data_IF_622056302916
#
_entry.id   IF_622056302916
#
_cell.length_a   1.000
_cell.length_b   1.000
_cell.length_c   1.000
_cell.angle_alpha   90.00
_cell.angle_beta   90.00
_cell.angle_gamma   90.00
#
_symmetry.space_group_name_H-M   'P 1'
#
loop_
_entity.id
_entity.type
_entity.pdbx_description
1 polymer ?
#
# COMPACT_ATOMS: atom_id res chain seq x y z
N UNK A 1 1.58 -11.58 -38.58
CA UNK A 1 1.09 -11.33 -36.79
C UNK A 1 1.89 -10.19 -36.32
N UNK A 2 3.81 -11.04 -36.52
CA UNK A 2 4.36 -10.15 -36.24
C UNK A 2 4.46 -8.52 -36.43
N UNK A 3 4.32 -8.23 -37.46
CA UNK A 3 4.20 -7.09 -38.20
C UNK A 3 2.59 -6.11 -37.55
N UNK A 4 1.61 -6.81 -37.37
CA UNK A 4 0.38 -6.24 -37.11
C UNK A 4 0.62 -5.68 -35.75
N UNK A 5 1.09 -6.47 -34.87
CA UNK A 5 1.15 -6.06 -33.15
C UNK A 5 2.63 -5.14 -33.44
N UNK A 6 3.36 -4.71 -34.15
CA UNK A 6 4.00 -3.89 -34.54
C UNK A 6 3.77 -2.23 -35.02
N UNK A 7 2.71 -2.40 -35.51
CA UNK A 7 2.01 -1.08 -36.17
C UNK A 7 0.52 -0.95 -35.43
N UNK A 8 0.15 -2.24 -34.61
CA UNK A 8 -0.59 -1.46 -33.14
C UNK A 8 -0.12 -0.83 -31.59
N UNK A 9 1.33 -1.47 -31.56
CA UNK A 9 2.48 -1.30 -31.13
C UNK A 9 2.98 0.14 -30.83
N UNK A 10 2.78 0.95 -32.52
CA UNK A 10 3.25 1.91 -32.82
C UNK A 10 2.31 3.04 -33.21
N UNK A 11 0.60 2.58 -33.59
CA UNK A 11 -0.26 3.68 -33.15
C UNK A 11 -0.58 3.95 -32.24
N UNK A 12 -0.71 2.65 -31.19
CA UNK A 12 -1.08 3.08 -29.59
C UNK A 12 0.22 3.88 -28.58
N UNK A 13 1.31 4.02 -29.16
CA UNK A 13 2.34 5.15 -28.49
C UNK A 13 2.22 5.98 -29.29
N UNK A 14 1.89 6.91 -30.38
CA UNK A 14 1.54 8.46 -30.70
C UNK A 14 0.34 8.76 -30.26
N UNK A 15 -0.66 8.07 -30.65
CA UNK A 15 -2.16 8.45 -30.09
C UNK A 15 -2.61 8.44 -28.98
N UNK A 16 -1.86 7.65 -27.99
CA UNK A 16 -2.76 7.01 -26.36
C UNK A 16 -1.25 7.58 -25.85
N UNK A 17 -0.95 8.50 -25.53
CA UNK A 17 0.31 8.89 -24.26
C UNK A 17 0.38 8.30 -23.27
N UNK A 18 1.60 7.76 -23.01
CA UNK A 18 0.99 6.54 -21.41
C UNK A 18 1.07 7.23 -20.17
N UNK A 19 1.09 8.60 -20.06
CA UNK A 19 0.24 9.48 -19.31
C UNK A 19 -1.34 8.85 -19.03
N UNK A 20 -1.71 9.41 -20.54
CA UNK A 20 -3.09 9.15 -20.21
C UNK A 20 -4.04 7.94 -20.13
N UNK A 21 -3.16 7.22 -20.14
CA UNK A 21 -3.42 5.51 -19.81
C UNK A 21 -3.34 5.37 -18.25
N UNK A 22 -2.11 6.03 -17.89
CA UNK A 22 -2.13 6.09 -16.17
C UNK A 22 -2.93 6.65 -15.74
N UNK A 23 -3.43 7.98 -16.16
CA UNK A 23 -4.85 8.68 -15.68
C UNK A 23 -6.04 8.24 -15.55
N UNK A 24 -6.08 7.46 -17.23
CA UNK A 24 -7.25 6.66 -17.24
C UNK A 24 -7.76 5.64 -16.03
N UNK A 25 -6.52 4.74 -16.16
CA UNK A 25 -5.92 3.83 -14.72
C UNK A 25 -6.67 3.88 -13.73
N UNK A 26 -5.76 5.36 -12.98
CA UNK A 26 -6.28 5.76 -11.90
C UNK A 26 -7.92 6.25 -11.71
N UNK A 27 -8.33 7.09 -12.33
CA UNK A 27 -9.50 7.16 -12.28
C UNK A 27 -10.56 6.25 -12.45
N UNK A 28 -10.30 4.96 -13.00
CA UNK A 28 -10.95 3.60 -12.98
C UNK A 28 -11.00 2.92 -11.58
N UNK A 29 -9.88 3.11 -11.08
CA UNK A 29 -9.03 2.36 -9.74
C UNK A 29 -10.29 3.03 -8.71
N UNK A 30 -10.33 4.34 -9.09
CA UNK A 30 -10.82 5.57 -7.89
C UNK A 30 -12.35 5.59 -7.63
N UNK A 31 -12.68 5.14 -9.19
CA UNK A 31 -14.32 5.21 -9.51
C UNK A 31 -14.88 3.62 -8.90
N UNK A 32 -13.89 2.74 -8.63
CA UNK A 32 -14.17 1.41 -8.26
C UNK A 32 -14.14 1.55 -6.80
N UNK A 33 -13.10 1.98 -6.41
CA UNK A 33 -12.73 1.91 -5.12
C UNK A 33 -14.17 2.55 -4.43
N UNK A 34 -14.60 3.65 -5.17
CA UNK A 34 -15.89 4.30 -4.43
C UNK A 34 -16.93 3.52 -4.79
N UNK A 35 -17.12 3.08 -5.57
CA UNK A 35 -18.02 1.72 -5.48
C UNK A 35 -17.94 0.95 -4.83
N UNK A 36 -16.83 0.30 -4.58
CA UNK A 36 -16.51 -0.71 -3.49
C UNK A 36 -17.07 -0.10 -1.94
N UNK A 37 -16.41 1.28 -1.42
CA UNK A 37 -16.77 1.51 -0.29
C UNK A 37 -18.40 1.77 -0.17
N UNK A 38 -18.83 2.29 -0.98
CA UNK A 38 -20.59 2.47 -1.00
C UNK A 38 -21.59 1.11 -0.85
N UNK A 39 -20.80 0.36 -1.47
CA UNK A 39 -21.14 -1.06 -1.68
C UNK A 39 -21.28 -1.80 0.09
N UNK A 40 -19.46 -1.42 0.60
CA UNK A 40 -19.33 -2.20 1.77
C UNK A 40 -20.32 -1.21 2.89
N UNK A 41 -20.06 0.33 3.09
CA UNK A 41 -21.02 0.82 4.16
C UNK A 41 -22.40 0.38 3.81
N UNK A 42 -22.95 0.17 2.55
CA UNK A 42 -24.91 -0.12 2.73
C UNK A 42 -24.59 -1.27 2.81
N UNK A 43 -23.62 -2.23 3.14
CA UNK A 43 -23.86 -4.01 3.67
C UNK A 43 -23.77 -4.07 5.17
N UNK A 44 -23.14 -2.97 6.26
CA UNK A 44 -23.53 -2.51 7.13
C UNK A 44 -24.47 -2.74 8.31
N UNK A 45 -25.25 -3.39 8.65
CA UNK A 45 -26.30 -3.25 9.37
C UNK A 45 -26.40 -2.06 10.30
N UNK A 46 -26.54 -0.71 9.89
CA UNK A 46 -26.39 0.34 11.52
C UNK A 46 -26.81 0.00 12.76
N UNK A 47 -27.28 -1.07 12.68
CA UNK A 47 -28.31 -1.40 14.02
C UNK A 47 -27.15 -2.11 14.94
N UNK A 48 -26.59 -3.74 14.23
CA UNK A 48 -25.61 -4.06 14.94
C UNK A 48 -24.41 -3.68 15.10
N UNK A 49 -23.69 -2.16 14.00
CA UNK A 49 -22.54 -1.58 14.19
C UNK A 49 -22.46 -0.54 15.41
N UNK A 50 -24.15 -0.35 15.58
CA UNK A 50 -24.17 0.71 16.94
C UNK A 50 -24.34 0.10 18.21
N UNK A 51 -24.87 -1.03 18.53
CA UNK A 51 -25.09 -1.93 19.85
C UNK A 51 -23.37 -2.34 19.85
N UNK A 52 -22.51 -2.96 19.05
CA UNK A 52 -21.28 -3.02 19.09
C UNK A 52 -20.66 -2.32 19.55
N UNK A 53 -20.36 -1.22 18.90
CA UNK A 53 -20.03 0.42 19.54
C UNK A 53 -20.31 0.55 20.65
N UNK A 54 -21.67 0.37 21.50
CA UNK A 54 -21.96 0.39 23.04
C UNK A 54 -21.35 -0.32 23.85
N UNK A 55 -20.81 -1.38 23.29
CA UNK A 55 -20.68 -2.85 24.45
C UNK A 55 -19.20 -2.62 24.57
N UNK A 56 -18.45 -2.47 23.40
CA UNK A 56 -17.00 -2.31 23.43
C UNK A 56 -16.49 -0.99 24.40
N UNK A 57 -15.72 -1.22 25.39
CA UNK A 57 -15.02 0.52 25.96
C UNK A 57 -14.36 1.46 25.11
N UNK A 58 -14.66 2.28 25.29
CA UNK A 58 -14.23 3.85 24.63
C UNK A 58 -12.52 3.70 24.18
N UNK A 59 -11.91 3.17 25.39
CA UNK A 59 -10.72 3.03 25.72
C UNK A 59 -9.95 2.20 24.85
N UNK A 60 -10.64 0.93 24.89
CA UNK A 60 -10.16 -0.22 24.04
C UNK A 60 -10.41 -0.28 22.68
N UNK A 61 -11.62 0.34 22.29
CA UNK A 61 -11.66 1.57 20.27
C UNK A 61 -10.17 2.46 20.06
N UNK A 62 -10.20 3.23 21.25
CA UNK A 62 -8.79 4.03 20.94
C UNK A 62 -7.50 3.26 20.70
N UNK A 63 -7.24 2.57 21.35
CA UNK A 63 -6.34 1.88 21.18
C UNK A 63 -5.81 0.69 20.71
N UNK A 64 -6.94 0.31 19.90
CA UNK A 64 -7.57 -0.86 18.68
C UNK A 64 -6.65 0.06 17.60
N UNK A 65 -7.57 1.31 17.40
CA UNK A 65 -6.97 2.56 16.45
C UNK A 65 -5.58 2.53 16.18
N UNK A 66 -5.27 3.21 17.54
CA UNK A 66 -3.70 3.37 17.57
C UNK A 66 -2.58 2.00 17.14
N UNK A 67 -3.08 1.13 17.29
CA UNK A 67 -2.59 -0.19 17.02
C UNK A 67 -2.52 -0.39 15.14
N UNK A 68 -4.14 0.21 14.75
CA UNK A 68 -3.72 0.40 13.29
C UNK A 68 -3.07 1.84 12.95
N UNK A 69 -3.05 2.30 13.29
CA UNK A 69 -1.97 3.48 12.97
C UNK A 69 -0.48 3.05 12.39
N UNK A 70 -0.19 2.17 13.77
CA UNK A 70 1.11 2.08 13.92
C UNK A 70 1.14 0.62 13.38
N UNK A 71 0.52 -0.13 12.76
CA UNK A 71 0.52 -1.29 11.79
C UNK A 71 0.43 -0.37 10.12
N UNK A 72 -0.19 0.64 10.00
CA UNK A 72 0.22 1.44 8.61
C UNK A 72 1.51 1.81 8.84
N UNK A 73 1.50 2.57 9.89
CA UNK A 73 3.30 3.10 9.86
C UNK A 73 4.23 1.85 9.41
N UNK A 74 4.32 0.47 10.09
CA UNK A 74 5.19 -0.41 9.78
C UNK A 74 5.28 -1.23 8.34
N UNK A 75 3.78 -0.95 7.80
CA UNK A 75 3.84 -1.42 6.48
C UNK A 75 4.38 -0.29 5.63
N UNK A 76 4.41 0.83 5.56
CA UNK A 76 5.68 2.11 4.98
C UNK A 76 6.95 1.48 4.70
N UNK A 77 7.10 0.90 5.35
CA UNK A 77 8.66 0.14 5.46
C UNK A 77 8.91 -0.79 4.08
N UNK A 78 8.17 -2.02 4.13
CA UNK A 78 7.89 -2.65 3.33
C UNK A 78 8.18 -1.94 1.83
N UNK A 79 7.67 -0.94 1.20
CA UNK A 79 8.05 -0.35 0.11
C UNK A 79 10.09 0.49 -0.28
N UNK A 80 9.82 1.00 1.43
CA UNK A 80 10.79 1.46 1.60
C UNK A 80 12.16 0.49 0.99
N UNK A 81 11.87 -0.74 2.11
CA UNK A 81 13.12 -1.93 2.08
C UNK A 81 13.12 -2.09 0.45
N UNK A 82 12.02 -2.07 -0.13
CA UNK A 82 12.16 -2.57 -0.98
C UNK A 82 13.25 -1.59 -2.28
N UNK A 83 12.44 -0.55 -2.20
CA UNK A 83 13.13 0.07 -2.95
C UNK A 83 14.85 0.48 -3.06
N UNK A 84 14.99 0.28 -1.50
CA UNK A 84 16.54 0.06 -1.00
C UNK A 84 17.30 -0.99 -1.66
N UNK A 85 16.56 -2.24 -1.54
CA UNK A 85 16.93 -3.69 -2.43
C UNK A 85 17.20 -3.45 -3.60
N UNK A 86 16.57 -2.78 -4.50
CA UNK A 86 16.52 -2.67 -6.05
C UNK A 86 16.91 -1.28 -6.55
N UNK A 87 18.42 -0.39 -5.61
CA UNK A 87 18.65 0.66 -6.01
C UNK A 87 18.45 1.00 -6.18
N UNK A 88 17.16 1.78 -6.08
CA UNK A 88 16.79 3.43 -6.39
C UNK A 88 16.32 4.05 -5.15
N UNK A 89 17.37 4.31 -4.52
CA UNK A 89 18.02 4.95 -3.38
C UNK A 89 17.26 6.64 -3.32
N UNK A 90 16.85 7.39 -4.86
CA UNK A 90 16.73 8.38 -5.16
C UNK A 90 15.03 8.89 -4.40
N UNK A 91 14.45 7.98 -4.53
CA UNK A 91 12.74 7.95 -4.10
C UNK A 91 13.06 8.32 -2.27
N UNK A 92 12.68 9.39 -1.94
CA UNK A 92 12.32 9.50 -0.78
C UNK A 92 11.18 8.74 0.10
N UNK A 93 11.80 8.74 1.31
CA UNK A 93 11.00 7.60 2.25
C UNK A 93 9.08 8.21 2.09
N UNK A 94 8.95 9.58 2.16
CA UNK A 94 7.44 10.18 1.80
C UNK A 94 6.73 9.61 0.92
N UNK A 95 7.72 9.17 -0.15
CA UNK A 95 6.96 8.85 -1.55
C UNK A 95 6.72 7.32 -1.24
N UNK A 96 7.67 6.39 -0.98
CA UNK A 96 7.83 4.95 -0.53
C UNK A 96 6.25 5.11 0.64
N UNK A 97 6.40 5.83 1.57
CA UNK A 97 5.38 5.69 2.66
C UNK A 97 3.79 5.87 1.80
N UNK A 98 3.49 7.23 1.13
CA UNK A 98 2.48 7.31 0.52
C UNK A 98 1.75 6.19 -0.35
N UNK A 99 2.92 5.51 -1.28
CA UNK A 99 2.88 4.33 -2.51
C UNK A 99 2.63 3.26 -1.36
N UNK A 100 2.91 3.00 -0.66
CA UNK A 100 2.60 1.53 0.87
C UNK A 100 1.19 1.67 0.91
N UNK A 101 1.00 2.91 1.72
CA UNK A 101 -0.12 3.40 2.23
C UNK A 101 -1.10 2.79 1.42
N UNK A 102 -1.20 3.72 0.21
CA UNK A 102 -2.30 3.37 -0.68
C UNK A 102 -2.84 2.66 -1.54
N UNK A 103 -1.72 1.76 -1.51
CA UNK A 103 -1.73 0.55 -2.30
C UNK A 103 -2.36 -0.43 -1.54
N UNK A 104 -1.83 -0.25 -0.09
CA UNK A 104 -2.20 -1.18 0.88
C UNK A 104 -3.54 -1.42 1.52
N UNK A 105 -3.98 0.27 1.43
CA UNK A 105 -5.26 0.58 1.84
C UNK A 105 -6.68 0.44 0.69
N UNK A 106 -5.83 0.26 -0.26
CA UNK A 106 -6.94 0.31 -1.60
C UNK A 106 -6.74 -1.03 -1.69
N UNK A 107 -5.71 -1.95 -2.39
CA UNK A 107 -6.27 -3.51 -2.77
C UNK A 107 -6.28 -4.16 -1.57
N UNK A 108 -6.29 -4.17 -0.45
CA UNK A 108 -6.93 -4.67 0.50
C UNK A 108 -8.86 -4.91 0.32
N UNK A 109 -9.14 -3.46 -0.01
CA UNK A 109 -10.52 -3.58 -0.17
C UNK A 109 -10.84 -4.27 -1.79
N UNK A 110 -10.20 -3.44 -2.53
CA UNK A 110 -10.94 -4.43 -3.99
C UNK A 110 -10.35 -5.35 -4.29
N UNK A 111 -9.29 -5.99 -3.09
CA UNK A 111 -9.16 -7.57 -3.61
C UNK A 111 -8.14 -7.33 -4.58
N UNK A 112 -7.64 -8.55 -5.26
CA UNK A 112 -6.83 -8.63 -6.03
C UNK A 112 -5.40 -7.81 -6.09
N UNK A 113 -4.87 -8.01 -4.35
CA UNK A 113 -4.21 -6.56 -4.09
C UNK A 113 -2.55 -6.47 -5.10
N UNK A 114 -1.73 -7.72 -5.82
CA UNK A 114 -0.85 -6.95 -6.13
C UNK A 114 -1.07 -6.89 -7.49
N UNK A 115 -1.82 -6.57 -8.14
CA UNK A 115 -2.62 -5.74 -9.40
C UNK A 115 -2.89 -4.54 -8.94
N UNK A 116 -4.17 -4.67 -8.50
CA UNK A 116 -4.66 -2.85 -7.91
C UNK A 116 -3.34 -2.46 -7.38
N UNK A 117 -2.90 -2.88 -6.01
CA UNK A 117 -1.87 -2.01 -5.38
C UNK A 117 -0.43 -2.11 -6.27
N UNK A 118 -0.23 -2.95 -6.99
CA UNK A 118 1.26 -2.56 -8.54
C UNK A 118 0.23 -1.46 -9.28
N UNK A 119 -0.57 -1.39 -9.71
CA UNK A 119 -1.17 -0.14 -10.04
C UNK A 119 -1.38 1.19 -9.94
N UNK A 120 -1.37 1.34 -8.58
CA UNK A 120 -1.25 2.27 -7.46
C UNK A 120 0.52 3.14 -7.58
N UNK A 121 0.94 2.07 -7.22
CA UNK A 121 2.60 2.18 -7.16
C UNK A 121 2.99 2.39 -8.34
N UNK A 122 2.89 1.79 -9.76
CA UNK A 122 3.22 2.21 -10.70
C UNK A 122 2.92 3.92 -10.96
N UNK A 123 1.40 4.02 -10.66
CA UNK A 123 0.83 5.68 -11.16
C UNK A 123 2.18 6.50 -10.21
N UNK A 124 2.69 6.09 -9.09
CA UNK A 124 3.32 6.93 -8.44
C UNK A 124 4.58 6.91 -8.64
N UNK A 125 5.19 5.57 -8.41
CA UNK A 125 6.37 5.80 -8.84
C UNK A 125 6.82 6.01 -10.10
N UNK A 126 6.28 5.90 -11.20
CA UNK A 126 6.14 6.60 -12.53
C UNK A 126 6.73 8.11 -12.85
N UNK A 127 6.60 9.13 -11.82
CA UNK A 127 6.65 10.22 -11.68
C UNK A 127 7.99 10.54 -11.07
N UNK A 128 8.64 9.44 -10.42
CA UNK A 128 9.94 8.97 -9.71
C UNK A 128 10.67 8.25 -11.25
N UNK A 129 10.41 7.86 -12.31
CA UNK A 129 11.55 7.18 -13.20
C UNK A 129 11.17 5.72 -13.00
N UNK A 130 10.43 5.23 -12.05
CA UNK A 130 10.54 3.74 -12.25
C UNK A 130 9.81 3.44 -13.61
N UNK A 131 10.45 2.29 -13.84
CA UNK A 131 9.52 1.18 -15.35
C UNK A 131 8.53 -0.01 -13.92
N UNK A 132 7.43 0.00 -14.98
CA UNK A 132 6.61 -1.22 -14.94
C UNK A 132 7.62 -2.48 -13.97
N UNK A 133 8.31 -2.92 -14.29
CA UNK A 133 9.27 -4.24 -14.09
C UNK A 133 10.13 -3.60 -12.48
N UNK A 134 10.43 -2.49 -12.55
CA UNK A 134 10.73 -1.70 -10.73
C UNK A 134 10.16 -2.17 -10.03
N UNK A 135 8.65 -1.48 -10.66
CA UNK A 135 7.55 -1.66 -9.86
C UNK A 135 6.91 -3.01 -9.29
N UNK A 136 6.77 -4.26 -10.15
CA UNK A 136 7.28 -5.47 -9.95
C UNK A 136 7.80 -6.30 -9.30
N UNK A 137 9.24 -5.63 -9.10
CA UNK A 137 10.22 -6.01 -8.16
C UNK A 137 10.15 -5.58 -6.54
N UNK A 138 9.08 -4.19 -6.83
CA UNK A 138 8.99 -3.80 -5.40
C UNK A 138 7.82 -4.97 -4.74
N UNK A 139 6.91 -5.58 -5.91
CA UNK A 139 5.07 -5.68 -5.19
C UNK A 139 6.13 -7.29 -4.53
N UNK A 140 7.13 -7.86 -5.58
CA UNK A 140 7.94 -8.96 -5.02
C UNK A 140 7.87 -9.01 -3.48
N UNK A 141 9.25 -7.71 -3.67
CA UNK A 141 9.74 -7.40 -2.63
C UNK A 141 9.05 -7.55 -1.16
N UNK A 142 7.89 -6.92 -1.59
CA UNK A 142 6.90 -6.56 -0.53
C UNK A 142 6.11 -7.68 -0.26
N UNK A 143 5.47 -8.02 -1.02
CA UNK A 143 5.38 -9.49 -0.97
C UNK A 143 5.96 -10.59 -0.29
N UNK A 144 7.33 -11.01 -0.35
CA UNK A 144 7.99 -11.33 0.24
C UNK A 144 8.22 -11.33 1.54
N UNK A 145 8.37 -10.23 2.05
CA UNK A 145 8.48 -9.09 3.70
C UNK A 145 6.78 -10.03 4.41
N UNK A 146 5.94 -9.57 3.64
CA UNK A 146 4.65 -10.23 4.14
C UNK A 146 4.64 -11.68 4.70
N UNK A 147 5.15 -12.21 3.84
CA UNK A 147 5.13 -13.68 3.50
C UNK A 147 5.73 -14.31 4.70
N UNK A 148 7.04 -13.94 4.56
CA UNK A 148 8.00 -14.04 5.98
C UNK A 148 7.66 -13.61 7.40
N UNK A 149 7.05 -12.53 6.96
CA UNK A 149 6.09 -11.78 8.62
C UNK A 149 5.44 -12.88 9.08
N UNK A 150 4.17 -13.33 8.24
CA UNK A 150 2.90 -14.49 8.48
C UNK A 150 3.89 -15.70 8.72
N UNK A 151 4.71 -16.45 7.98
CA UNK A 151 4.99 -17.59 7.83
C UNK A 151 5.41 -17.61 9.60
N UNK A 152 6.40 -16.46 9.79
CA UNK A 152 7.46 -16.60 10.98
C UNK A 152 6.31 -16.52 12.19
N UNK A 153 5.54 -15.48 12.25
CA UNK A 153 4.50 -15.38 13.54
C UNK A 153 3.80 -16.36 13.64
N UNK A 154 3.15 -17.36 12.51
CA UNK A 154 2.15 -18.46 12.53
C UNK A 154 3.24 -19.71 13.43
N UNK A 155 4.29 -19.72 12.90
CA UNK A 155 4.70 -20.81 12.44
C UNK A 155 5.31 -20.71 14.42
N UNK A 156 5.71 -19.75 14.98
CA UNK A 156 5.90 -19.45 16.33
C UNK A 156 4.86 -19.64 17.13
N UNK A 157 3.61 -19.57 17.00
CA UNK A 157 2.26 -19.26 17.44
C UNK A 157 1.83 -20.66 17.48
N UNK A 158 1.64 -21.36 16.53
CA UNK A 158 1.57 -22.50 16.20
C UNK A 158 2.58 -23.51 16.90
N UNK A 159 3.35 -23.15 17.22
CA UNK A 159 4.97 -24.02 17.81
C UNK A 159 4.55 -24.22 19.25
N UNK A 160 3.68 -22.79 19.93
CA UNK A 160 3.60 -23.14 21.61
C UNK A 160 2.17 -23.42 21.69
N UNK A 161 1.04 -22.66 20.76
CA UNK A 161 -0.25 -22.70 20.74
C UNK A 161 -1.07 -23.91 19.61
N UNK A 162 -0.52 -25.07 19.35
CA UNK A 162 -0.54 -25.68 18.20
C UNK A 162 -2.09 -26.29 18.35
N UNK A 163 -2.86 -25.88 19.12
CA UNK A 163 -4.28 -26.17 19.55
C UNK A 163 -5.43 -25.49 18.75
N UNK A 164 -5.04 -23.65 18.64
CA UNK A 164 -5.63 -22.73 18.38
C UNK A 164 -5.70 -22.86 16.77
N UNK A 165 -4.85 -23.79 16.20
CA UNK A 165 -5.04 -23.76 14.53
C UNK A 165 -6.07 -25.17 14.06
N UNK A 166 -5.89 -26.06 15.24
CA UNK A 166 -6.61 -27.01 15.24
C UNK A 166 -8.37 -27.33 15.11
N UNK A 167 -9.03 -25.70 15.82
CA UNK A 167 -10.08 -25.33 15.40
C UNK A 167 -10.40 -25.07 13.63
N UNK A 168 -9.43 -24.32 13.19
CA UNK A 168 -9.70 -24.20 12.07
C UNK A 168 -9.46 -25.60 10.67
N UNK A 169 -8.27 -26.40 10.84
CA UNK A 169 -7.91 -26.88 10.13
C UNK A 169 -8.01 -28.74 10.32
N UNK A 170 -8.69 -28.92 11.69
CA UNK A 170 -9.17 -30.05 12.44
C UNK A 170 -8.22 -31.14 12.25
N UNK A 171 -6.58 -30.69 12.33
CA UNK A 171 -5.92 -31.42 12.49
C UNK A 171 -5.55 -31.61 13.80
N UNK A 172 -4.79 -32.56 14.26
CA UNK A 172 -4.44 -33.05 15.59
C UNK A 172 -3.48 -31.58 16.03
N UNK A 173 -3.32 -30.94 17.54
CA UNK A 173 -2.36 -30.19 17.88
C UNK A 173 -0.60 -30.92 17.78
N UNK A 174 -0.90 -31.81 17.94
CA UNK A 174 0.91 -32.86 17.68
C UNK A 174 1.40 -32.59 15.80
N UNK A 175 0.48 -33.01 15.16
CA UNK A 175 0.74 -32.30 13.78
C UNK A 175 0.89 -30.75 13.44
N UNK A 176 0.00 -30.28 14.02
CA UNK A 176 0.44 -28.99 13.90
C UNK A 176 1.64 -28.28 14.62
N UNK A 177 1.70 -28.92 15.25
CA UNK A 177 3.07 -28.41 16.04
C UNK A 177 4.36 -28.76 15.54
N UNK A 178 4.50 -30.36 14.69
CA UNK A 178 5.47 -31.05 13.69
C UNK A 178 5.27 -29.68 12.36
N UNK A 179 3.72 -29.41 11.68
CA UNK A 179 4.13 -28.30 10.35
C UNK A 179 4.83 -26.73 11.34
N UNK A 180 4.93 -26.76 12.64
CA UNK A 180 5.10 -24.96 12.63
C UNK A 180 6.63 -25.47 13.24
N UNK A 181 7.42 -26.37 13.66
CA UNK A 181 8.93 -26.55 13.45
C UNK A 181 9.26 -26.96 11.74
N UNK A 182 8.44 -27.46 11.23
CA UNK A 182 9.11 -27.84 9.88
C UNK A 182 9.37 -25.86 8.89
N UNK A 183 8.27 -25.10 9.07
CA UNK A 183 7.67 -23.57 8.92
C UNK A 183 9.50 -22.83 9.49
N UNK A 184 9.87 -23.55 10.63
CA UNK A 184 10.85 -22.61 11.55
C UNK A 184 11.76 -22.82 10.84
N UNK A 185 12.15 -24.59 10.88
CA UNK A 185 13.28 -25.12 10.34
C UNK A 185 13.21 -24.61 8.67
N UNK A 186 12.54 -24.41 7.62
CA UNK A 186 12.45 -23.50 6.54
C UNK A 186 13.03 -22.03 6.46
N UNK A 187 12.48 -21.34 7.82
CA UNK A 187 12.76 -20.13 7.50
C UNK A 187 14.51 -19.71 7.64
N UNK A 188 14.72 -20.72 8.80
CA UNK A 188 16.11 -21.06 9.32
C UNK A 188 17.40 -21.37 8.29
N UNK A 189 16.81 -21.87 7.20
CA UNK A 189 17.12 -22.95 6.29
C UNK A 189 17.18 -21.84 5.10
N UNK A 190 16.54 -20.93 5.21
CA UNK A 190 16.44 -19.94 4.13
C UNK A 190 17.66 -18.97 4.60
N UNK A 191 17.42 -18.31 5.97
CA UNK A 191 18.56 -17.13 6.25
C UNK A 191 19.87 -17.98 6.38
N UNK A 192 19.79 -19.18 6.65
CA UNK A 192 21.77 -19.70 6.60
C UNK A 192 21.93 -20.07 5.09
N UNK A 193 21.26 -20.03 4.19
CA UNK A 193 21.73 -20.22 2.86
C UNK A 193 21.33 -18.57 1.95
N UNK A 194 20.82 -17.54 2.63
CA UNK A 194 21.47 -15.91 2.54
C UNK A 194 22.48 -15.76 3.12
N UNK A 195 23.39 -16.37 4.15
CA UNK A 195 24.52 -15.97 4.91
C UNK A 195 25.47 -16.65 4.02
N UNK A 196 25.54 -18.38 3.38
CA UNK A 196 26.69 -18.85 3.04
C UNK A 196 26.51 -18.97 1.54
N UNK A 197 25.48 -18.18 0.59
CA UNK A 197 25.31 -17.70 -0.33
C UNK A 197 26.04 -16.22 -1.38
N UNK A 198 27.39 -16.49 -0.71
CA UNK A 198 27.39 -14.54 -0.68
C UNK A 198 27.63 -14.06 -2.50
N UNK A 199 27.71 -14.58 -3.44
CA UNK A 199 27.96 -14.20 -4.45
C UNK A 199 26.67 -14.13 -5.91
N UNK A 200 25.53 -14.76 -5.68
CA UNK A 200 24.60 -15.30 -6.64
C UNK A 200 23.00 -14.68 -5.85
N UNK A 201 22.81 -13.92 -5.70
CA UNK A 201 21.55 -13.53 -4.55
C UNK A 201 20.55 -13.09 -6.14
N UNK A 202 20.11 -13.90 -6.92
CA UNK A 202 19.36 -12.97 -8.19
C UNK A 202 18.78 -14.30 -8.65
N UNK A 203 17.39 -13.85 -8.63
CA UNK A 203 16.66 -15.05 -8.89
C UNK A 203 15.86 -14.63 -9.93
N UNK A 204 15.52 -15.11 -11.44
CA UNK A 204 15.27 -15.10 -12.57
C UNK A 204 15.92 -14.99 -13.67
N UNK A 205 14.92 -14.96 -15.02
CA UNK A 205 15.70 -14.97 -16.33
C UNK A 205 14.81 -13.73 -17.43
N UNK A 206 15.99 -13.97 -18.01
CA UNK A 206 15.52 -13.35 -19.21
C UNK A 206 15.17 -12.03 -19.42
N UNK A 207 15.90 -10.83 -18.83
CA UNK A 207 15.52 -9.57 -18.26
C UNK A 207 14.71 -9.54 -16.80
N UNK A 208 14.50 -10.23 -16.51
CA UNK A 208 13.68 -10.05 -15.11
C UNK A 208 14.50 -10.96 -14.16
N UNK A 209 15.57 -9.71 -13.55
CA UNK A 209 16.49 -10.81 -12.31
C UNK A 209 15.95 -9.64 -11.48
N UNK A 210 15.72 -9.66 -10.06
CA UNK A 210 15.68 -9.40 -9.11
C UNK A 210 16.69 -10.22 -7.89
N UNK A 211 17.60 -9.17 -7.14
CA UNK A 211 18.05 -9.33 -6.58
C UNK A 211 17.29 -9.49 -4.65
N UNK A 212 17.95 -10.51 -4.22
CA UNK A 212 17.07 -10.74 -3.19
C UNK A 212 17.72 -10.23 -2.36
N UNK A 213 17.15 -10.38 -1.20
CA UNK A 213 17.73 -9.06 0.41
C UNK A 213 19.08 -9.84 0.89
N UNK A 214 19.59 -9.14 1.13
CA UNK A 214 20.64 -9.80 2.06
C UNK A 214 20.05 -10.24 3.65
N UNK A 215 20.94 -11.26 4.09
CA UNK A 215 20.49 -12.02 5.42
C UNK A 215 20.08 -10.86 6.63
N UNK A 216 20.85 -10.11 6.89
CA UNK A 216 20.68 -8.75 7.64
C UNK A 216 18.96 -7.98 7.52
N UNK A 217 19.27 -7.55 6.17
CA UNK A 217 17.82 -6.96 5.65
C UNK A 217 16.80 -8.10 5.77
N UNK A 218 16.33 -9.48 5.50
CA UNK A 218 15.82 -10.51 5.51
C UNK A 218 15.31 -10.34 6.64
N UNK A 219 16.08 -10.28 8.18
CA UNK A 219 16.14 -9.84 9.69
C UNK A 219 14.77 -8.72 9.63
N UNK A 220 15.27 -7.94 9.28
CA UNK A 220 14.80 -7.04 9.05
C UNK A 220 13.07 -7.21 8.69
N UNK A 221 13.15 -7.38 7.60
CA UNK A 221 11.78 -7.76 6.85
C UNK A 221 11.00 -8.28 8.10
N UNK A 222 11.58 -9.65 8.59
CA UNK A 222 10.93 -10.49 8.71
C UNK A 222 10.02 -10.13 10.51
N UNK A 223 11.28 -9.21 10.99
CA UNK A 223 10.86 -8.37 12.29
C UNK A 223 9.59 -7.11 12.00
N UNK A 224 9.61 -6.51 10.47
CA UNK A 224 8.63 -5.96 10.57
C UNK A 224 7.37 -6.54 9.90
N UNK A 225 7.43 -7.40 9.58
CA UNK A 225 6.25 -8.38 9.47
C UNK A 225 5.38 -8.76 10.85
N UNK A 226 6.32 -8.93 11.40
CA UNK A 226 6.35 -9.63 13.00
C UNK A 226 5.37 -8.80 13.58
N UNK A 227 5.98 -7.38 13.83
CA UNK A 227 5.95 -5.80 14.03
C UNK A 227 4.25 -5.23 13.58
N UNK A 228 4.10 -5.91 12.30
CA UNK A 228 2.66 -5.20 11.62
C UNK A 228 1.75 -6.28 12.15
N UNK A 229 2.08 -7.40 11.88
CA UNK A 229 1.03 -8.54 12.62
C UNK A 229 0.49 -8.30 13.94
N UNK A 230 1.36 -7.68 14.55
CA UNK A 230 1.21 -8.09 15.95
C UNK A 230 0.52 -6.75 16.61
N UNK A 231 0.68 -5.52 15.63
CA UNK A 231 -0.36 -4.51 16.02
C UNK A 231 -1.52 -4.97 15.48
N UNK A 232 -1.93 -5.38 13.97
CA UNK A 232 -3.10 -6.20 13.76
C UNK A 232 -3.49 -7.33 14.33
N UNK A 233 -3.44 -7.87 15.27
CA UNK A 233 -3.36 -8.62 15.98
C UNK A 233 -4.06 -8.36 17.20
N UNK A 234 -3.39 -7.38 17.85
CA UNK A 234 -3.69 -6.78 19.21
C UNK A 234 -4.46 -5.91 18.72
N UNK A 235 -4.90 -4.85 17.67
CA UNK A 235 -6.22 -4.43 17.76
C UNK A 235 -7.37 -5.12 17.45
N UNK A 236 -7.46 -6.60 17.19
CA UNK A 236 -8.34 -7.23 17.20
C UNK A 236 -8.69 -7.71 18.44
N UNK A 237 -7.35 -8.02 19.03
CA UNK A 237 -7.66 -8.53 20.81
C UNK A 237 -8.46 -7.55 21.53
N UNK A 238 -8.04 -6.21 21.72
CA UNK A 238 -8.02 -5.06 22.32
C UNK A 238 -10.17 -5.14 21.85
N UNK A 239 -10.32 -5.73 20.70
CA UNK A 239 -12.33 -5.86 20.41
C UNK A 239 -12.67 -6.71 20.73
N UNK A 240 -12.16 -7.63 21.44
CA UNK A 240 -12.68 -9.41 21.45
C UNK A 240 -13.78 -8.82 22.88
N UNK A 241 -14.98 -9.62 23.47
CA UNK A 241 -15.26 -9.46 24.68
C UNK A 241 -14.34 -9.94 25.46
N UNK A 242 -14.49 -9.39 26.69
CA UNK A 242 -14.00 -9.77 27.95
C UNK A 242 -13.90 -11.26 28.44
N UNK A 243 -15.30 -12.03 28.13
CA UNK A 243 -15.27 -13.28 28.09
C UNK A 243 -16.20 -14.27 27.45
N UNK A 244 -15.55 -15.19 27.04
CA UNK A 244 -14.53 -16.02 28.12
C UNK A 244 -13.15 -15.13 27.45
N UNK A 245 -12.20 -15.71 28.11
CA UNK A 245 -11.20 -15.31 28.20
C UNK A 245 -10.30 -16.05 27.14
N UNK A 246 -9.38 -15.30 26.30
CA UNK A 246 -8.21 -15.84 25.29
C UNK A 246 -7.23 -15.35 25.28
N UNK A 247 -6.04 -16.45 25.12
CA UNK A 247 -4.55 -15.69 25.38
C UNK A 247 -4.62 -15.24 23.83
N UNK A 248 -3.62 -13.89 24.05
CA UNK A 248 -3.07 -13.43 22.45
C UNK A 248 -2.70 -13.98 21.42
N UNK A 249 -1.94 -14.86 22.12
CA UNK A 249 -1.04 -15.60 20.91
C UNK A 249 -2.35 -16.74 20.37
N UNK A 250 -3.33 -17.22 20.99
CA UNK A 250 -4.18 -18.21 20.26
C UNK A 250 -5.15 -17.58 19.56
N UNK A 251 -5.24 -16.11 19.82
CA UNK A 251 -5.78 -15.43 19.03
C UNK A 251 -5.25 -14.77 17.56
N UNK A 252 -3.74 -14.93 18.00
CA UNK A 252 -3.04 -13.85 16.75
C UNK A 252 -2.74 -15.09 15.74
N UNK A 253 -2.54 -16.68 16.25
CA UNK A 253 -2.64 -17.72 15.42
C UNK A 253 -3.76 -18.04 14.36
N UNK A 254 -4.85 -18.06 15.41
CA UNK A 254 -6.20 -17.66 14.74
C UNK A 254 -6.55 -16.30 13.20
N UNK A 255 -5.87 -15.25 13.96
CA UNK A 255 -6.35 -14.04 12.74
C UNK A 255 -5.55 -14.21 11.66
N UNK A 256 -4.19 -14.58 11.95
CA UNK A 256 -2.78 -15.05 10.48
C UNK A 256 -3.99 -16.02 10.04
N UNK A 257 -4.59 -17.01 10.31
CA UNK A 257 -4.57 -18.20 9.80
C UNK A 257 -6.02 -17.40 8.84
N UNK A 258 -7.19 -17.12 9.49
CA UNK A 258 -8.63 -16.70 8.83
C UNK A 258 -8.12 -15.17 7.53
N UNK A 259 -6.67 -14.47 8.31
CA UNK A 259 -6.30 -13.37 7.07
C UNK A 259 -5.66 -14.29 5.49
N UNK A 260 -5.13 -15.06 6.09
CA UNK A 260 -4.32 -15.55 4.91
C UNK A 260 -5.60 -16.82 4.13
N UNK A 261 -6.44 -17.09 4.50
CA UNK A 261 -7.63 -17.59 4.18
C UNK A 261 -8.36 -16.43 2.88
N UNK A 262 -8.33 -15.32 4.04
CA UNK A 262 -8.97 -14.53 3.24
C UNK A 262 -8.21 -13.97 2.04
N UNK A 263 -7.10 -13.56 1.88
CA UNK A 263 -6.39 -13.44 0.90
C UNK A 263 -6.25 -14.56 0.01
N UNK A 264 -6.38 -16.00 0.55
CA UNK A 264 -6.69 -16.39 -0.75
C UNK A 264 -7.81 -16.79 -1.46
N UNK A 265 -8.95 -16.56 -0.93
CA UNK A 265 -10.05 -16.32 -1.74
C UNK A 265 -9.92 -15.63 -2.51
N UNK A 266 -8.62 -14.29 -2.68
CA UNK A 266 -9.27 -13.03 -3.52
C UNK A 266 -10.59 -12.16 -3.54
N UNK A 267 -11.29 -12.39 -2.08
CA UNK A 267 -12.40 -11.56 -2.20
C UNK A 267 -12.02 -10.19 -1.59
N UNK A 268 -13.18 -9.36 -2.12
CA UNK A 268 -12.87 -8.12 -2.09
C UNK A 268 -12.96 -7.73 -0.39
N UNK A 269 -11.95 -7.19 0.01
CA UNK A 269 -11.94 -6.79 1.87
C UNK A 269 -11.89 -8.11 2.79
N UNK A 270 -11.44 -9.04 2.03
CA UNK A 270 -11.57 -10.29 2.51
C UNK A 270 -13.41 -11.07 3.22
N UNK A 271 -13.84 -10.51 3.08
CA UNK A 271 -15.52 -10.17 3.29
C UNK A 271 -15.99 -11.56 3.21
N UNK A 272 -16.69 -11.81 4.27
CA UNK A 272 -16.98 -12.88 4.63
C UNK A 272 -16.33 -14.44 5.05
N UNK A 273 -15.29 -14.27 3.94
CA UNK A 273 -14.15 -15.33 4.51
C UNK A 273 -13.65 -15.32 5.63
N UNK A 274 -12.81 -14.34 5.70
CA UNK A 274 -12.26 -13.94 7.26
C UNK A 274 -13.06 -13.79 8.37
N UNK A 275 -14.15 -13.03 8.15
CA UNK A 275 -15.56 -13.60 9.19
C UNK A 275 -15.98 -14.64 9.74
N UNK A 276 -15.83 -15.41 8.64
CA UNK A 276 -16.15 -17.23 9.04
C UNK A 276 -15.41 -18.16 9.37
N UNK A 277 -14.02 -17.36 9.24
CA UNK A 277 -12.80 -18.47 9.52
C UNK A 277 -12.76 -18.12 10.91
N UNK A 278 -12.82 -17.14 11.53
CA UNK A 278 -13.27 -15.99 12.88
C UNK A 278 -14.04 -16.97 13.59
N UNK A 279 -15.94 -17.28 12.79
CA UNK A 279 -16.40 -17.53 13.72
C UNK A 279 -16.36 -19.05 13.27
N UNK A 280 -15.48 -19.84 12.92
CA UNK A 280 -15.70 -21.20 13.01
C UNK A 280 -14.08 -21.57 14.35
N UNK A 281 -13.17 -20.61 13.99
CA UNK A 281 -12.08 -20.51 15.08
C UNK A 281 -12.40 -20.09 16.25
N UNK A 282 -13.28 -19.38 16.80
CA UNK A 282 -13.75 -19.16 17.89
C UNK A 282 -15.01 -19.27 18.78
N UNK A 283 -15.47 -20.35 18.23
CA UNK A 283 -16.97 -20.76 18.73
C UNK A 283 -17.60 -20.77 20.34
N UNK A 284 -16.62 -20.78 21.49
CA UNK A 284 -16.77 -20.52 22.32
C UNK A 284 -17.38 -18.99 22.53
N UNK A 285 -16.99 -17.98 21.63
CA UNK A 285 -17.90 -16.57 21.96
C UNK A 285 -19.25 -16.81 21.17
N UNK A 286 -19.98 -15.92 21.67
CA UNK A 286 -21.38 -15.49 21.34
C UNK A 286 -21.77 -15.23 19.68
N UNK A 287 -21.94 -15.16 18.77
CA UNK A 287 -21.75 -15.33 17.69
C UNK A 287 -22.05 -13.53 17.08
N UNK A 288 -23.05 -12.96 17.49
CA UNK A 288 -23.48 -11.71 17.32
C UNK A 288 -22.08 -11.18 18.04
N UNK A 289 -21.76 -11.11 19.37
CA UNK A 289 -20.43 -10.35 19.75
C UNK A 289 -19.40 -10.17 18.73
N UNK A 290 -19.11 -11.33 18.69
CA UNK A 290 -18.05 -11.51 17.82
C UNK A 290 -18.11 -10.88 16.15
N UNK A 291 -19.29 -11.15 15.83
CA UNK A 291 -19.86 -10.21 14.26
C UNK A 291 -19.64 -8.85 14.88
N UNK A 292 -20.57 -8.72 15.78
CA UNK A 292 -20.09 -7.27 16.18
C UNK A 292 -18.70 -6.37 16.21
N UNK A 293 -17.58 -7.47 17.71
CA UNK A 293 -16.33 -7.11 16.99
C UNK A 293 -15.77 -6.69 15.64
N UNK A 294 -16.00 -8.08 14.84
CA UNK A 294 -15.58 -7.96 13.70
C UNK A 294 -15.76 -6.78 12.83
N UNK A 295 -16.91 -6.31 12.97
CA UNK A 295 -17.59 -5.19 12.16
C UNK A 295 -16.38 -4.07 12.88
N UNK A 296 -16.41 -3.62 14.07
CA UNK A 296 -15.65 -2.78 14.38
C UNK A 296 -14.54 -2.75 14.12
N UNK A 297 -13.70 -3.59 13.71
CA UNK A 297 -12.79 -4.55 13.34
C UNK A 297 -12.57 -3.76 11.85
N UNK A 298 -13.36 -4.09 10.87
CA UNK A 298 -13.32 -3.89 9.68
C UNK A 298 -13.25 -2.24 9.10
N UNK A 299 -14.17 -1.28 10.13
CA UNK A 299 -14.28 0.08 10.54
C UNK A 299 -13.07 0.73 10.55
N UNK A 300 -12.01 0.01 11.38
CA UNK A 300 -11.03 0.53 11.96
C UNK A 300 -9.48 0.31 10.85
N UNK A 301 -9.77 -1.06 10.53
CA UNK A 301 -8.71 -1.29 9.87
C UNK A 301 -8.25 -1.48 8.12
N UNK A 302 -9.56 -1.64 7.31
CA UNK A 302 -10.13 -1.38 6.76
C UNK A 302 -10.69 -0.44 5.88
N UNK A 303 -12.07 0.26 6.56
CA UNK A 303 -12.51 1.60 5.80
C UNK A 303 -12.26 2.39 6.03
N UNK A 304 -11.73 2.94 7.47
CA UNK A 304 -11.08 4.51 7.77
C UNK A 304 -9.71 4.75 6.64
N UNK A 305 -8.70 3.46 6.81
CA UNK A 305 -7.37 3.47 6.00
C UNK A 305 -8.15 3.89 4.39
N UNK A 306 -8.94 3.02 3.69
CA UNK A 306 -9.12 3.36 2.30
C UNK A 306 -10.01 4.99 2.20
N UNK A 307 -10.67 5.31 3.18
CA UNK A 307 -11.46 6.20 2.83
C UNK A 307 -10.47 7.29 2.60
N UNK A 308 -9.34 7.59 3.56
CA UNK A 308 -8.64 8.46 3.85
C UNK A 308 -7.14 8.31 2.05
N UNK A 309 -6.78 6.84 1.93
CA UNK A 309 -6.00 6.70 0.95
C UNK A 309 -6.91 7.13 -0.46
N UNK A 310 -8.61 6.85 -0.24
CA UNK A 310 -8.91 7.74 -2.11
C UNK A 310 -8.85 8.72 -1.94
N UNK A 311 -8.99 9.49 -0.50
CA UNK A 311 -8.95 10.92 -0.10
C UNK A 311 -7.64 11.95 -1.03
N UNK A 312 -6.70 11.06 -0.33
CA UNK A 312 -4.97 11.22 -0.72
C UNK A 312 -5.00 10.96 -2.32
N UNK A 313 -5.18 10.24 -2.44
CA UNK A 313 -5.23 9.88 -4.61
C UNK A 313 -6.05 10.69 -5.09
N UNK A 314 -7.27 11.12 -5.17
CA UNK A 314 -7.79 12.33 -5.24
C UNK A 314 -7.85 13.45 -5.11
N UNK A 315 -7.07 13.79 -4.48
CA UNK A 315 -6.64 14.76 -4.30
C UNK A 315 -5.37 15.42 -4.76
N UNK A 316 -4.55 14.36 -4.92
CA UNK A 316 -2.90 14.36 -5.66
C UNK A 316 -3.33 14.28 -6.86
N UNK A 317 -4.58 13.94 -7.78
CA UNK A 317 -4.09 13.81 -9.05
C UNK A 317 -5.33 14.60 -9.90
N UNK A 318 -6.18 15.37 -8.66
CA UNK A 318 -6.65 17.08 -8.51
C UNK A 318 -5.39 18.32 -9.10
N UNK A 319 -4.35 17.66 -8.08
CA UNK A 319 -3.37 18.86 -8.21
C UNK A 319 -2.49 18.46 -9.16
N UNK A 320 -2.38 17.55 -9.83
CA UNK A 320 -1.27 16.86 -10.70
C UNK A 320 -1.86 17.74 -12.22
N UNK A 321 -3.06 17.19 -12.42
CA UNK A 321 -4.00 17.51 -13.24
C UNK A 321 -4.41 18.38 -13.84
N UNK A 322 -5.20 18.93 -12.84
CA UNK A 322 -5.66 20.61 -12.81
C UNK A 322 -4.92 21.70 -12.04
N UNK A 323 -4.74 21.41 -10.87
CA UNK A 323 -4.35 22.97 -10.37
C UNK A 323 -2.47 23.51 -11.02
N UNK A 324 -2.19 22.29 -10.86
CA UNK A 324 -0.21 22.68 -11.20
C UNK A 324 -0.26 23.04 -12.54
N UNK A 325 -0.90 22.53 -14.02
CA UNK A 325 -0.88 22.89 -15.18
C UNK A 325 -1.38 24.40 -14.91
N UNK A 326 -2.79 24.54 -14.37
CA UNK A 326 -3.22 26.00 -14.67
C UNK A 326 -1.98 27.09 -13.62
N UNK A 327 -1.79 26.27 -12.49
CA UNK A 327 -0.50 27.65 -12.19
C UNK A 327 0.14 27.96 -12.97
N UNK A 328 1.31 26.74 -13.72
CA UNK A 328 2.39 27.27 -15.17
C UNK A 328 1.91 28.17 -15.66
N UNK A 329 0.23 27.43 -16.64
CA UNK A 329 -0.33 28.67 -17.15
C UNK A 329 -0.66 30.28 -16.75
N UNK A 330 -0.87 30.56 -15.70
CA UNK A 330 -0.82 31.79 -15.01
C UNK A 330 0.82 32.48 -15.18
N UNK A 331 1.27 30.99 -14.21
CA UNK A 331 2.98 31.95 -14.49
C UNK A 331 3.26 32.76 -16.25
N UNK A 332 2.75 31.42 -16.95
CA UNK A 332 3.35 31.83 -18.29
C UNK A 332 2.52 33.62 -18.68
N UNK A 333 1.65 33.37 -18.78
CA UNK A 333 0.61 34.38 -19.04
C UNK A 333 1.53 36.08 -17.99
N UNK A 334 1.53 35.47 -16.59
CA UNK A 334 2.41 37.00 -16.36
C UNK A 334 3.33 37.80 -16.73
N UNK A 335 4.34 36.61 -16.76
CA UNK A 335 5.93 36.36 -17.49
C UNK A 335 5.30 37.12 -18.99
N UNK A 336 4.72 36.92 -19.53
CA UNK A 336 4.69 37.20 -20.96
C UNK A 336 4.18 39.14 -20.67
N UNK A 337 3.03 39.43 -19.84
CA UNK A 337 3.10 40.75 -19.54
C UNK A 337 3.89 41.55 -19.43
N UNK A 338 4.57 41.05 -18.24
CA UNK A 338 5.63 41.42 -17.90
C UNK A 338 6.65 42.23 -18.72
N UNK A 339 6.95 40.86 -19.63
CA UNK A 339 8.47 41.04 -20.93
C UNK A 339 7.24 42.22 -22.17
N UNK A 340 6.29 42.48 -22.33
CA UNK A 340 5.50 43.16 -23.29
C UNK A 340 5.90 44.63 -22.28
N UNK A 341 5.65 44.76 -21.24
CA UNK A 341 5.32 45.94 -20.51
C UNK A 341 7.11 46.56 -20.49
N UNK A 342 7.87 45.70 -20.27
CA UNK A 342 8.86 46.02 -20.34
C UNK A 342 9.89 47.04 -21.70
N UNK A 343 9.24 46.14 -22.94
CA UNK A 343 9.28 46.05 -24.71
C UNK A 343 9.03 47.87 -24.69
N UNK A 344 7.75 47.70 -24.42
CA UNK A 344 6.89 49.12 -24.38
C UNK A 344 7.64 50.19 -23.78
N UNK A 345 8.25 49.80 -22.58
CA UNK A 345 8.83 51.28 -22.07
C UNK A 345 10.45 51.33 -22.69
N UNK A 346 10.84 50.43 -22.95
CA UNK A 346 12.46 50.67 -23.43
C UNK A 346 11.65 51.39 -25.53
N UNK A 347 10.68 51.00 -25.69
CA UNK A 347 10.51 51.64 -27.01
C UNK A 347 10.16 52.87 -26.34
N UNK A 348 9.11 53.41 -25.77
CA UNK A 348 9.55 54.77 -25.79
C UNK A 348 10.19 55.49 -24.79
N UNK A 349 11.07 54.51 -24.39
CA UNK A 349 12.52 55.30 -23.99
C UNK A 349 13.58 55.83 -25.10
N UNK A 350 13.30 54.77 -25.65
CA UNK A 350 14.31 54.72 -27.15
C UNK A 350 13.63 56.43 -28.04
N UNK A 351 12.41 56.31 -28.27
CA UNK A 351 11.86 57.38 -28.90
C UNK A 351 12.00 58.83 -28.47
N UNK A 352 12.22 58.81 -27.38
CA UNK A 352 12.36 60.09 -26.20
C UNK A 352 13.73 60.71 -26.43
N UNK A 353 14.96 60.25 -26.76
CA UNK A 353 15.86 60.64 -27.44
C UNK A 353 15.61 61.77 -28.45
N UNK A 354 16.02 62.84 -27.88
CA UNK A 354 16.15 64.23 -28.92
C UNK A 354 17.15 63.64 -29.26
N UNK A 355 17.33 64.65 -30.86
CA UNK A 355 18.56 64.20 -31.46
C UNK A 355 19.64 65.49 -30.99
N UNK A 356 20.79 65.18 -30.50
CA UNK A 356 21.78 65.88 -30.53
C UNK A 356 21.97 67.30 -31.29
N UNK A 357 21.89 68.21 -31.48
CA UNK A 357 21.87 69.47 -31.97
C UNK A 357 23.67 69.31 -32.41
N UNK A 358 24.36 69.28 -33.45
CA UNK A 358 25.64 69.16 -33.91
C UNK A 358 26.06 70.63 -34.10
N UNK A 359 26.45 71.68 -33.04
CA UNK A 359 26.86 72.93 -33.30
C UNK A 359 28.30 72.47 -33.90
N UNK A 360 27.30 73.22 -35.30
CA UNK A 360 28.37 73.68 -36.14
C UNK A 360 29.83 74.56 -35.92
N UNK A 361 30.70 74.46 -35.95
CA UNK A 361 32.29 75.15 -35.47
C UNK A 361 32.27 76.12 -36.73
N UNK A 362 32.11 77.95 -36.23
CA UNK A 362 32.57 78.64 -36.91
C UNK A 362 34.17 79.39 -36.80
N UNK A 363 34.33 78.93 -37.84
CA UNK A 363 36.13 79.74 -37.74
C UNK A 363 36.31 80.83 -38.21
N UNK A 364 36.78 81.85 -36.92
CA UNK A 364 37.94 82.60 -37.29
C UNK A 364 38.43 82.87 -36.46
#
# INVERSE_FOLDING_TARGET
>A
MVRLLAMLRHGFKERIGWKRVGIAASLVIIAFAITTLVRTLKGIDTGVMLVALTDIPPHHIALAALCVVCAFCTLTFYDFFALRTIGKKHVPYRIAALSSFTSYSIGHNIGATVFTGGAIRFRIYSDYGLSAVDVAKICFLSGLTFWLGNTFVLGIGMAWHPSAASYMDQLPPALNQLIAFGVIAAIASYLVWLILGEERRELGQNGWMVRLPSAPLTLVQILIGVVDLGFCAMAMYLLMPAQPDIDFMSLAVVFILATLLGFASHAPGSIGVFDAAMLVALPQFGKEQLLATLVVFRILYFMIPFGIAISIMGTRELWLNVVKPWQLRRKQACGAIETETTEVVEVKATTLRFPQRTRAGSRR
#
